data_IF_168170305786
#
_entry.id   IF_168170305786
#
_cell.length_a   1.000
_cell.length_b   1.000
_cell.length_c   1.000
_cell.angle_alpha   90.00
_cell.angle_beta   90.00
_cell.angle_gamma   90.00
#
_symmetry.space_group_name_H-M   'P 1'
#
loop_
_entity.id
_entity.type
_entity.pdbx_description
1 polymer ?
#
# COMPACT_ATOMS: atom_id res chain seq x y z
N UNK A 1 16.71 6.35 21.97
CA UNK A 1 17.32 7.70 22.09
C UNK A 1 18.46 7.92 21.10
N UNK A 2 17.71 8.76 20.24
CA UNK A 2 19.09 8.58 19.01
C UNK A 2 20.09 10.16 20.08
N UNK A 3 19.50 11.05 20.98
CA UNK A 3 20.16 12.35 21.44
C UNK A 3 22.01 12.06 21.59
N UNK A 4 22.22 10.77 21.71
CA UNK A 4 23.95 10.86 21.90
C UNK A 4 24.83 10.48 20.35
N UNK A 5 23.67 10.22 19.36
CA UNK A 5 24.11 10.38 17.97
C UNK A 5 24.96 11.43 17.53
N UNK A 6 24.08 12.82 17.57
CA UNK A 6 24.40 14.68 17.40
C UNK A 6 25.76 14.65 18.26
N UNK A 7 26.28 13.69 18.96
CA UNK A 7 27.46 14.50 19.50
C UNK A 7 28.76 14.24 18.24
N UNK A 8 28.77 12.94 17.45
CA UNK A 8 29.26 12.49 16.70
C UNK A 8 30.17 14.11 15.52
N UNK A 9 29.13 14.80 14.86
CA UNK A 9 29.59 15.86 14.02
C UNK A 9 30.60 17.10 15.27
N UNK A 10 30.18 17.10 16.15
CA UNK A 10 30.61 17.54 17.16
C UNK A 10 32.44 17.36 17.43
N UNK A 11 32.37 16.14 17.87
CA UNK A 11 33.72 15.36 18.11
C UNK A 11 34.48 15.29 16.81
N UNK A 12 34.14 15.34 15.65
CA UNK A 12 34.86 15.48 14.25
C UNK A 12 35.34 16.81 13.86
N UNK A 13 34.43 17.90 14.44
CA UNK A 13 35.35 19.23 13.69
C UNK A 13 36.13 19.44 15.27
N UNK A 14 36.26 19.03 16.69
CA UNK A 14 36.84 18.89 17.58
C UNK A 14 38.26 18.07 17.42
N UNK A 15 38.49 17.40 16.71
CA UNK A 15 39.32 16.03 16.24
C UNK A 15 40.33 17.15 14.72
N UNK A 16 39.87 17.90 13.89
CA UNK A 16 39.81 18.22 13.17
C UNK A 16 40.64 19.73 13.29
N UNK A 17 39.53 20.07 14.45
CA UNK A 17 40.46 21.51 14.95
C UNK A 17 42.12 21.98 15.71
N UNK A 18 41.61 20.50 16.39
CA UNK A 18 42.86 20.25 17.52
C UNK A 18 43.86 19.38 17.22
N UNK A 19 43.72 18.73 15.91
CA UNK A 19 44.51 16.91 15.76
C UNK A 19 45.34 17.63 14.32
N UNK A 20 44.34 17.99 13.17
CA UNK A 20 44.57 18.28 12.28
C UNK A 20 44.74 19.81 11.45
N UNK A 21 44.90 20.73 12.23
CA UNK A 21 44.48 22.02 12.02
C UNK A 21 44.55 22.41 10.35
N UNK A 22 43.32 22.09 9.84
CA UNK A 22 43.25 22.45 8.66
C UNK A 22 42.96 23.49 8.61
N UNK A 23 43.15 24.24 7.08
CA UNK A 23 43.26 25.59 7.19
C UNK A 23 41.49 26.22 6.31
N UNK A 24 40.87 25.15 6.89
CA UNK A 24 39.14 25.46 7.18
C UNK A 24 39.22 26.75 7.95
N UNK A 25 38.21 27.97 7.48
CA UNK A 25 37.14 28.83 7.91
C UNK A 25 36.58 28.26 8.96
N UNK A 26 36.08 29.22 10.02
CA UNK A 26 34.66 29.26 10.34
C UNK A 26 33.59 28.47 9.80
N UNK A 27 33.54 28.91 9.02
CA UNK A 27 32.11 28.36 7.65
C UNK A 27 32.12 27.37 7.54
N UNK A 28 33.24 26.18 7.40
CA UNK A 28 33.82 24.95 7.22
C UNK A 28 33.08 24.21 8.19
N UNK A 29 33.81 24.86 9.21
CA UNK A 29 33.30 23.92 10.49
C UNK A 29 32.04 24.34 10.56
N UNK A 30 31.16 25.46 10.70
CA UNK A 30 30.06 24.94 10.74
C UNK A 30 28.84 24.38 9.56
N UNK A 31 29.80 24.16 8.23
CA UNK A 31 29.13 23.32 7.41
C UNK A 31 28.97 21.90 7.79
N UNK A 32 30.07 21.36 8.42
CA UNK A 32 30.43 20.01 8.53
C UNK A 32 29.42 20.06 9.74
N UNK A 33 29.16 20.11 10.79
CA UNK A 33 28.16 20.41 12.07
C UNK A 33 26.96 19.92 11.79
N UNK A 34 26.70 21.26 10.79
CA UNK A 34 24.77 21.43 10.35
C UNK A 34 24.98 20.09 8.73
N UNK A 35 25.74 19.83 8.57
CA UNK A 35 25.37 18.59 7.90
C UNK A 35 25.52 16.93 8.24
N UNK A 36 26.75 16.92 9.07
CA UNK A 36 26.41 16.09 9.90
C UNK A 36 24.94 15.63 10.85
N UNK A 37 24.79 16.71 11.75
CA UNK A 37 23.25 16.94 12.13
C UNK A 37 22.50 16.90 11.27
N UNK A 38 22.36 17.38 10.44
CA UNK A 38 21.30 17.42 8.94
C UNK A 38 20.76 15.90 8.59
N UNK A 39 22.42 15.12 8.41
CA UNK A 39 21.89 13.73 8.20
C UNK A 39 21.36 12.33 9.07
N UNK A 40 21.78 12.92 10.42
CA UNK A 40 21.55 12.13 11.26
C UNK A 40 19.85 12.46 11.48
N UNK A 41 19.54 13.90 11.83
CA UNK A 41 18.17 14.48 11.45
C UNK A 41 17.17 13.13 10.75
N UNK A 42 17.62 13.74 9.43
CA UNK A 42 16.91 13.03 8.05
C UNK A 42 17.07 11.51 8.37
N UNK A 43 18.32 11.13 8.50
CA UNK A 43 18.00 9.17 8.91
C UNK A 43 16.94 8.80 9.74
N UNK A 44 17.04 9.79 11.24
CA UNK A 44 15.93 9.68 12.15
C UNK A 44 15.10 10.15 11.77
N UNK A 45 14.49 10.62 11.00
CA UNK A 45 12.61 11.35 10.31
C UNK A 45 12.31 9.97 9.74
N UNK A 46 13.41 9.34 8.64
CA UNK A 46 13.26 8.53 7.76
C UNK A 46 12.67 6.98 8.04
N UNK A 47 13.82 6.53 8.86
CA UNK A 47 13.32 5.14 9.96
C UNK A 47 11.90 5.51 10.89
N UNK A 48 12.04 6.54 11.30
CA UNK A 48 10.83 6.67 12.28
C UNK A 48 9.47 7.04 11.08
N UNK A 49 9.58 7.65 10.31
CA UNK A 49 8.46 7.38 9.03
C UNK A 49 8.32 5.63 8.81
N UNK A 50 8.88 4.97 8.45
CA UNK A 50 8.96 4.07 8.31
C UNK A 50 8.77 3.02 9.05
N UNK A 51 9.03 3.06 10.45
CA UNK A 51 8.40 2.38 11.45
C UNK A 51 6.65 2.55 11.62
N UNK A 52 5.95 3.73 11.38
CA UNK A 52 4.62 4.05 11.26
C UNK A 52 3.87 4.25 10.23
N UNK A 53 4.66 3.90 8.78
CA UNK A 53 4.05 3.92 7.74
C UNK A 53 3.41 2.40 7.52
N UNK A 54 2.00 2.17 7.18
CA UNK A 54 1.21 1.02 6.90
C UNK A 54 0.34 1.45 5.76
N UNK A 55 0.11 0.47 4.87
CA UNK A 55 -0.71 0.17 3.55
C UNK A 55 -2.05 0.32 4.05
N UNK A 56 -3.10 0.37 3.72
CA UNK A 56 -4.70 -0.23 4.09
C UNK A 56 -4.93 -0.64 2.55
N UNK A 57 -5.90 -2.00 2.58
CA UNK A 57 -6.27 -2.23 1.17
C UNK A 57 -7.63 -1.63 0.93
N UNK A 58 -8.00 -0.86 0.05
CA UNK A 58 -9.53 0.06 -0.43
C UNK A 58 -9.95 -1.30 -1.44
N UNK A 59 -11.00 -1.64 -1.47
CA UNK A 59 -11.40 -2.27 -2.54
C UNK A 59 -12.17 -1.33 -3.66
N UNK A 60 -12.06 -1.16 -4.76
CA UNK A 60 -12.58 -0.08 -6.04
C UNK A 60 -13.05 -1.37 -7.05
N UNK A 61 -12.82 -0.60 -8.42
CA UNK A 61 -13.34 -1.46 -9.78
C UNK A 61 -12.94 -0.36 -10.79
N UNK A 62 -12.55 -1.11 -12.46
CA UNK A 62 -12.33 -0.85 -13.14
C UNK A 62 -13.23 0.00 -13.80
N UNK A 63 -13.24 1.73 -14.22
CA UNK A 63 -13.91 2.45 -14.88
C UNK A 63 -13.84 2.47 -15.96
N UNK A 64 -12.54 2.61 -16.71
CA UNK A 64 -11.84 2.53 -17.85
C UNK A 64 -10.64 1.64 -18.15
N UNK A 65 -10.84 1.20 -19.24
CA UNK A 65 -9.20 0.74 -19.78
C UNK A 65 -9.34 1.66 -21.12
N UNK A 66 -7.56 1.43 -21.15
CA UNK A 66 -6.97 2.40 -22.26
C UNK A 66 -5.77 1.80 -22.75
N UNK A 67 -5.65 1.80 -23.80
CA UNK A 67 -3.97 1.17 -24.96
C UNK A 67 -3.87 2.88 -25.97
N UNK A 68 -2.74 3.09 -25.52
CA UNK A 68 -1.86 3.85 -26.32
C UNK A 68 -0.79 3.53 -27.34
N UNK A 69 -0.66 3.64 -28.92
CA UNK A 69 0.43 2.77 -29.05
C UNK A 69 1.80 4.31 -29.09
N UNK A 70 2.61 3.54 -29.26
CA UNK A 70 4.06 4.60 -29.12
C UNK A 70 3.87 5.86 -30.24
N UNK A 71 4.70 6.50 -29.65
CA UNK A 71 4.48 8.17 -30.72
C UNK A 71 5.71 9.02 -30.24
N UNK A 72 6.12 9.82 -30.75
CA UNK A 72 7.34 10.72 -30.26
C UNK A 72 7.07 12.05 -30.95
N UNK A 73 6.87 13.16 -29.67
CA UNK A 73 6.70 14.01 -29.74
C UNK A 73 7.93 15.60 -30.09
N UNK A 74 7.76 16.37 -30.76
CA UNK A 74 8.60 17.18 -30.52
C UNK A 74 7.83 18.92 -29.35
N UNK A 75 9.00 18.62 -28.05
CA UNK A 75 8.82 19.37 -26.95
C UNK A 75 10.16 20.92 -27.38
N UNK A 76 9.26 21.93 -27.52
CA UNK A 76 9.80 23.08 -27.60
C UNK A 76 9.91 23.92 -26.10
N UNK A 77 11.31 23.53 -25.89
CA UNK A 77 11.93 24.36 -24.10
C UNK A 77 12.64 25.45 -24.19
N UNK A 78 12.02 26.80 -23.50
CA UNK A 78 13.16 27.28 -23.36
C UNK A 78 13.90 28.11 -21.97
N UNK A 79 15.40 27.34 -22.81
CA UNK A 79 16.14 27.89 -21.98
C UNK A 79 17.01 28.88 -21.69
N UNK A 80 17.69 29.63 -20.34
CA UNK A 80 18.15 30.34 -20.32
C UNK A 80 19.32 30.37 -20.13
N UNK A 81 20.51 30.60 -20.77
CA UNK A 81 21.58 30.68 -21.11
C UNK A 81 22.14 32.02 -20.91
N UNK A 82 23.75 31.77 -20.05
CA UNK A 82 24.27 32.81 -20.14
C UNK A 82 25.85 32.68 -20.71
N UNK A 83 26.22 33.90 -21.56
CA UNK A 83 27.33 33.62 -22.16
C UNK A 83 28.61 33.87 -20.91
N UNK A 84 29.76 33.68 -21.86
CA UNK A 84 31.10 34.24 -21.21
C UNK A 84 31.33 35.59 -20.85
N UNK A 85 30.96 36.36 -21.17
CA UNK A 85 30.74 37.93 -21.01
C UNK A 85 29.48 38.41 -19.88
N UNK A 86 28.73 37.53 -19.05
CA UNK A 86 28.09 37.79 -18.15
C UNK A 86 26.56 37.70 -19.22
N UNK A 87 26.17 38.13 -20.24
CA UNK A 87 25.02 38.36 -21.05
C UNK A 87 23.99 36.94 -20.93
N UNK A 88 22.87 37.06 -20.56
CA UNK A 88 22.06 36.33 -20.59
C UNK A 88 21.27 36.81 -21.82
N UNK A 89 20.56 35.50 -22.56
CA UNK A 89 19.71 35.32 -23.86
C UNK A 89 18.71 34.07 -24.04
N UNK A 90 17.78 34.15 -24.21
CA UNK A 90 16.81 33.10 -24.27
C UNK A 90 16.91 32.41 -25.11
N UNK A 91 17.21 30.94 -25.34
CA UNK A 91 17.59 29.87 -26.67
C UNK A 91 16.32 28.89 -26.51
N UNK A 92 15.56 28.82 -27.62
CA UNK A 92 14.60 27.58 -27.91
C UNK A 92 15.50 26.21 -28.14
N UNK A 93 15.05 25.64 -27.48
CA UNK A 93 15.46 24.16 -27.54
C UNK A 93 14.32 23.14 -27.82
N UNK A 94 14.74 22.40 -29.18
CA UNK A 94 14.29 21.49 -29.59
C UNK A 94 14.14 20.33 -29.36
N UNK A 95 13.15 19.31 -28.22
CA UNK A 95 14.06 18.04 -28.08
C UNK A 95 12.51 16.91 -28.48
N UNK A 96 13.01 15.84 -29.14
CA UNK A 96 12.36 14.54 -29.08
C UNK A 96 12.35 13.91 -28.13
N UNK A 97 10.52 13.76 -27.90
CA UNK A 97 10.66 12.71 -26.40
C UNK A 97 9.85 11.42 -27.25
N UNK A 98 10.37 10.69 -26.99
CA UNK A 98 9.53 8.99 -27.07
C UNK A 98 8.28 8.71 -26.15
N UNK A 99 7.39 8.36 -26.83
CA UNK A 99 6.63 7.88 -25.33
C UNK A 99 6.30 6.63 -26.13
N UNK A 100 6.41 5.34 -25.14
CA UNK A 100 6.55 4.06 -24.97
C UNK A 100 5.39 3.19 -25.56
N UNK A 101 4.51 2.68 -25.71
CA UNK A 101 3.04 2.07 -25.29
C UNK A 101 2.62 1.67 -24.41
N UNK A 102 1.72 2.34 -23.80
CA UNK A 102 1.01 2.21 -22.41
C UNK A 102 -0.01 2.07 -22.49
N UNK A 103 -0.66 0.42 -21.39
CA UNK A 103 -1.24 0.26 -21.01
C UNK A 103 -2.07 0.17 -19.63
N UNK A 104 -3.33 1.24 -19.12
CA UNK A 104 -3.72 1.60 -18.38
C UNK A 104 -4.89 1.54 -18.20
N UNK A 105 -5.69 1.60 -17.06
CA UNK A 105 -6.91 1.33 -16.72
C UNK A 105 -7.11 2.60 -15.13
N UNK A 106 -8.04 3.04 -15.21
CA UNK A 106 -8.61 4.03 -14.50
C UNK A 106 -9.58 2.70 -13.23
N UNK A 107 -9.55 3.23 -12.03
CA UNK A 107 -10.83 3.13 -10.74
C UNK A 107 -11.65 4.43 -10.81
N UNK A 108 -12.81 3.26 -9.70
CA UNK A 108 -13.49 4.13 -9.54
C UNK A 108 -12.98 5.39 -8.62
N UNK A 109 -11.88 5.36 -8.11
CA UNK A 109 -11.33 6.04 -6.99
C UNK A 109 -10.58 7.54 -7.58
N UNK A 110 -10.73 7.55 -9.02
CA UNK A 110 -10.03 7.96 -10.41
C UNK A 110 -8.44 8.03 -10.03
N UNK A 111 -7.72 6.72 -9.55
CA UNK A 111 -6.55 6.29 -9.82
C UNK A 111 -6.20 5.60 -11.11
N UNK A 112 -4.98 6.61 -11.92
CA UNK A 112 -4.93 5.32 -13.02
C UNK A 112 -3.60 4.51 -13.13
N UNK A 113 -3.94 3.22 -13.43
CA UNK A 113 -2.57 2.15 -12.71
C UNK A 113 -1.93 1.48 -14.33
N UNK A 114 -1.02 1.40 -14.57
CA UNK A 114 -0.29 0.94 -15.94
C UNK A 114 -0.66 -0.47 -15.32
N UNK A 115 -0.80 -1.41 -16.34
CA UNK A 115 -1.48 -2.95 -16.46
C UNK A 115 -0.61 -3.03 -17.67
N UNK A 116 -0.29 -4.64 -17.87
CA UNK A 116 0.31 -5.73 -18.54
C UNK A 116 -1.40 -5.73 -19.82
N UNK A 117 -0.79 -6.18 -20.71
CA UNK A 117 -1.49 -6.27 -21.85
C UNK A 117 -2.66 -7.80 -21.78
N UNK A 118 -2.58 -8.64 -21.14
CA UNK A 118 -3.51 -10.09 -20.57
C UNK A 118 -4.78 -9.34 -19.45
N UNK A 119 -4.38 -8.48 -18.89
CA UNK A 119 -5.55 -7.74 -18.18
C UNK A 119 -6.35 -7.07 -18.68
N UNK A 120 -5.59 -6.34 -19.63
CA UNK A 120 -6.01 -5.28 -20.50
C UNK A 120 -7.12 -6.18 -21.46
N UNK A 121 -6.94 -7.19 -22.56
CA UNK A 121 -7.48 -7.95 -23.06
C UNK A 121 -8.74 -8.55 -22.06
N UNK A 122 -8.75 -9.08 -21.06
CA UNK A 122 -9.61 -9.94 -19.87
C UNK A 122 -10.46 -8.67 -19.77
N UNK A 123 -9.98 -7.53 -19.43
CA UNK A 123 -11.07 -6.51 -19.18
C UNK A 123 -11.95 -6.24 -20.67
N UNK A 124 -11.18 -6.00 -21.66
CA UNK A 124 -11.73 -6.10 -22.48
C UNK A 124 -13.13 -6.61 -23.18
N UNK A 125 -12.42 -7.91 -23.44
CA UNK A 125 -13.25 -8.88 -23.92
C UNK A 125 -15.05 -9.14 -22.82
N UNK A 126 -14.53 -8.76 -21.39
CA UNK A 126 -15.52 -8.54 -20.69
C UNK A 126 -16.48 -7.50 -20.97
N UNK A 127 -16.02 -6.22 -21.08
CA UNK A 127 -17.02 -5.33 -21.43
C UNK A 127 -17.82 -5.39 -22.57
N UNK A 128 -16.84 -5.92 -23.36
CA UNK A 128 -17.54 -5.78 -24.77
C UNK A 128 -18.18 -4.26 -25.48
N UNK A 129 -17.69 -3.19 -24.30
CA UNK A 129 -18.23 -2.30 -24.40
C UNK A 129 -17.78 -1.31 -26.09
N UNK A 130 -18.31 -1.05 -26.38
CA UNK A 130 -17.54 0.47 -27.92
C UNK A 130 -16.15 0.46 -27.47
N UNK A 131 -15.27 -0.02 -28.62
CA UNK A 131 -14.36 0.73 -28.81
C UNK A 131 -14.13 2.30 -29.73
N UNK A 132 -13.96 3.13 -28.30
CA UNK A 132 -13.35 4.60 -28.81
C UNK A 132 -12.19 4.62 -29.55
N UNK A 133 -11.95 5.28 -30.60
CA UNK A 133 -10.36 5.78 -31.07
C UNK A 133 -9.99 7.25 -31.04
N UNK A 134 -9.15 7.34 -30.40
CA UNK A 134 -8.19 8.60 -30.28
C UNK A 134 -7.46 9.17 -31.15
N UNK A 135 -7.70 9.74 -32.05
CA UNK A 135 -6.27 9.79 -32.94
C UNK A 135 -6.39 11.61 -32.91
N UNK A 136 -4.98 11.74 -32.54
CA UNK A 136 -4.32 12.86 -32.35
C UNK A 136 -3.48 13.53 -33.76
N UNK A 137 -3.62 14.62 -33.82
CA UNK A 137 -3.02 14.86 -35.22
C UNK A 137 -2.35 16.40 -34.61
N UNK A 138 -0.99 16.59 -34.39
CA UNK A 138 -0.52 18.02 -34.42
C UNK A 138 0.87 18.31 -34.83
N UNK A 139 1.20 19.94 -34.67
CA UNK A 139 2.63 20.14 -34.93
C UNK A 139 3.55 20.25 -34.54
N UNK A 140 3.56 19.40 -33.59
CA UNK A 140 4.65 19.19 -32.53
C UNK A 140 4.59 17.33 -32.22
N UNK A 141 3.79 16.88 -33.01
CA UNK A 141 3.92 15.42 -33.15
C UNK A 141 4.83 14.85 -34.78
N UNK A 142 5.94 14.08 -34.74
CA UNK A 142 6.94 14.02 -35.31
C UNK A 142 6.80 12.46 -35.80
N UNK A 143 6.59 12.20 -36.96
CA UNK A 143 6.51 11.30 -38.03
C UNK A 143 4.90 10.41 -37.66
N UNK A 144 3.90 11.22 -37.48
CA UNK A 144 2.24 10.65 -37.51
C UNK A 144 1.40 12.04 -36.36
N UNK A 145 0.41 10.52 -36.37
CA UNK A 145 -0.72 10.73 -35.23
C UNK A 145 -0.43 9.97 -34.09
N UNK A 146 -1.00 10.07 -32.96
CA UNK A 146 -0.85 9.54 -31.74
C UNK A 146 -2.38 8.56 -32.08
N UNK A 147 -1.69 7.46 -31.47
CA UNK A 147 -3.53 6.41 -31.23
C UNK A 147 -3.58 6.04 -30.52
N UNK A 148 -5.17 6.09 -29.78
CA UNK A 148 -5.56 5.42 -28.85
C UNK A 148 -6.66 4.60 -28.34
N UNK A 149 -6.61 3.29 -27.94
CA UNK A 149 -8.55 2.45 -27.77
C UNK A 149 -8.50 2.94 -26.28
N UNK A 150 -10.12 2.97 -26.09
CA UNK A 150 -10.10 2.93 -24.87
C UNK A 150 -11.54 2.58 -24.44
N UNK A 151 -12.43 2.09 -23.80
CA UNK A 151 -13.19 1.24 -23.59
C UNK A 151 -13.55 1.50 -21.73
N UNK A 152 -14.98 1.92 -21.83
CA UNK A 152 -15.46 2.77 -20.71
C UNK A 152 -16.98 1.87 -19.86
N UNK A 153 -16.31 1.52 -19.02
CA UNK A 153 -17.15 1.08 -17.81
C UNK A 153 -18.86 1.40 -17.72
N UNK A 154 -19.32 2.27 -17.47
CA UNK A 154 -20.72 3.28 -17.80
C UNK A 154 -21.32 2.65 -18.85
N UNK A 155 -20.40 2.52 -20.13
CA UNK A 155 -21.21 1.96 -21.32
C UNK A 155 -21.40 0.48 -21.37
N UNK A 156 -20.75 -0.19 -20.70
CA UNK A 156 -20.50 -1.72 -20.46
C UNK A 156 -21.91 -2.28 -19.67
N UNK A 157 -22.18 -1.10 -19.12
CA UNK A 157 -23.23 -1.28 -18.32
C UNK A 157 -24.52 -0.82 -18.27
N UNK A 158 -24.83 -0.28 -19.30
CA UNK A 158 -25.69 0.34 -20.33
C UNK A 158 -26.64 -0.15 -20.70
N UNK A 159 -26.18 -2.04 -21.01
CA UNK A 159 -26.95 -3.09 -21.31
C UNK A 159 -27.46 -4.02 -19.78
N UNK A 160 -28.16 -5.13 -20.41
CA UNK A 160 -28.87 -5.85 -19.26
C UNK A 160 -27.99 -7.08 -18.29
N UNK A 161 -27.99 -6.79 -17.29
CA UNK A 161 -27.27 -7.31 -15.96
C UNK A 161 -26.72 -6.84 -14.96
N UNK A 162 -26.78 -5.19 -15.12
CA UNK A 162 -26.62 -3.97 -13.94
C UNK A 162 -25.03 -3.96 -13.75
N UNK A 163 -24.90 -2.97 -12.74
CA UNK A 163 -23.55 -2.74 -12.13
C UNK A 163 -22.33 -4.05 -11.66
N UNK A 164 -23.67 -4.86 -10.82
CA UNK A 164 -22.21 -6.34 -10.25
C UNK A 164 -21.52 -6.92 -11.14
N UNK A 165 -22.75 -7.23 -12.89
CA UNK A 165 -22.47 -8.49 -13.71
C UNK A 165 -21.14 -7.94 -14.35
N UNK A 166 -20.78 -6.66 -14.67
CA UNK A 166 -19.52 -6.68 -15.63
C UNK A 166 -18.54 -5.81 -14.52
N UNK A 167 -18.73 -5.93 -13.15
CA UNK A 167 -17.52 -5.17 -12.55
C UNK A 167 -16.76 -6.16 -12.56
N UNK A 168 -15.17 -5.33 -12.60
CA UNK A 168 -14.12 -5.76 -12.44
C UNK A 168 -13.25 -5.03 -11.27
N UNK A 169 -13.36 -6.20 -9.84
CA UNK A 169 -13.11 -5.91 -8.61
C UNK A 169 -11.44 -5.79 -8.51
N UNK A 170 -10.93 -4.79 -7.94
CA UNK A 170 -9.34 -4.68 -7.89
C UNK A 170 -9.51 -3.66 -6.84
N UNK A 171 -7.97 -3.68 -6.34
CA UNK A 171 -7.56 -3.57 -4.91
C UNK A 171 -6.48 -2.18 -4.83
N UNK A 172 -6.77 -1.50 -3.96
CA UNK A 172 -5.54 -0.20 -4.15
C UNK A 172 -4.49 -0.20 -2.92
N UNK A 173 -3.79 0.11 -2.61
CA UNK A 173 -3.10 0.24 -1.38
C UNK A 173 -2.64 1.90 -1.29
N UNK A 174 -3.35 2.22 0.39
CA UNK A 174 -3.40 3.73 0.79
C UNK A 174 -2.37 3.71 2.14
N UNK A 175 -1.70 4.54 2.10
CA UNK A 175 -0.72 5.00 2.82
C UNK A 175 -1.30 5.51 4.06
N UNK A 176 -0.94 5.40 5.27
CA UNK A 176 -1.49 5.77 6.22
C UNK A 176 -0.32 5.97 7.62
N UNK A 177 -0.93 6.41 8.51
CA UNK A 177 0.30 6.64 9.87
C UNK A 177 -0.47 5.60 10.68
N UNK A 178 0.01 4.84 11.21
CA UNK A 178 -0.27 3.63 11.97
C UNK A 178 1.06 3.65 13.06
N UNK A 179 0.67 4.53 14.44
CA UNK A 179 1.37 4.42 15.53
C UNK A 179 1.47 3.59 16.93
N UNK A 180 1.01 2.79 16.69
CA UNK A 180 0.20 1.82 17.93
C UNK A 180 0.84 0.61 17.25
N UNK A 181 0.71 0.19 16.00
CA UNK A 181 1.51 -1.29 15.10
C UNK A 181 2.96 -1.77 16.21
N UNK A 182 3.85 -0.70 16.31
CA UNK A 182 5.36 -0.30 16.68
C UNK A 182 5.42 0.21 18.56
N UNK A 183 4.15 0.45 18.67
CA UNK A 183 4.51 1.16 19.93
C UNK A 183 4.34 -0.17 21.28
N UNK A 184 5.43 0.36 22.22
CA UNK A 184 5.69 -0.01 23.91
C UNK A 184 4.49 -0.05 24.54
N UNK A 185 2.99 0.51 24.11
CA UNK A 185 2.60 1.26 25.78
C UNK A 185 0.99 0.90 25.94
N UNK A 186 -0.19 0.88 24.88
CA UNK A 186 -1.61 0.70 24.78
C UNK A 186 -2.03 -0.84 24.22
N UNK A 187 -1.31 -1.00 22.76
CA UNK A 187 -1.88 -2.43 22.27
C UNK A 187 -0.47 -3.34 21.78
N UNK A 188 0.28 -4.34 22.71
CA UNK A 188 1.13 -4.89 22.69
C UNK A 188 0.64 -6.53 22.26
N UNK A 189 0.55 -6.45 20.55
CA UNK A 189 0.33 -8.12 20.21
C UNK A 189 1.81 -8.98 20.93
N UNK A 190 1.54 -9.86 21.03
CA UNK A 190 2.47 -11.14 20.93
C UNK A 190 3.00 -10.78 19.65
N UNK A 191 4.78 -11.33 19.63
CA UNK A 191 5.62 -10.98 18.54
C UNK A 191 5.52 -12.79 17.76
N UNK A 192 4.96 -12.94 16.80
CA UNK A 192 4.85 -14.17 15.98
C UNK A 192 5.83 -13.62 15.02
N UNK A 193 6.93 -14.68 14.60
CA UNK A 193 7.81 -15.02 13.96
C UNK A 193 7.26 -15.49 12.17
N UNK A 194 7.37 -15.14 11.53
CA UNK A 194 6.89 -15.79 10.29
C UNK A 194 7.09 -17.66 10.19
N UNK A 195 8.17 -18.10 10.88
CA UNK A 195 8.15 -19.50 10.86
C UNK A 195 7.43 -19.65 11.90
N UNK A 196 7.37 -19.62 12.93
CA UNK A 196 5.70 -19.88 13.67
C UNK A 196 4.53 -19.75 13.15
N UNK A 197 4.28 -18.76 13.04
CA UNK A 197 3.42 -18.84 11.80
C UNK A 197 3.10 -19.42 10.84
N UNK A 198 4.00 -20.03 9.87
CA UNK A 198 4.17 -21.12 9.03
C UNK A 198 3.67 -22.40 9.97
N UNK A 199 4.38 -22.57 11.22
CA UNK A 199 4.08 -24.45 11.89
C UNK A 199 2.65 -24.19 12.45
N UNK A 200 2.10 -23.24 12.86
CA UNK A 200 0.54 -23.01 12.98
C UNK A 200 -0.39 -22.61 12.25
N UNK A 201 0.08 -22.33 11.01
CA UNK A 201 -0.78 -22.82 9.75
C UNK A 201 -1.55 -21.22 9.65
N UNK A 202 -1.31 -20.59 10.36
CA UNK A 202 -1.29 -18.83 9.97
C UNK A 202 -1.41 -18.45 8.90
N UNK A 203 -2.31 -17.25 8.06
CA UNK A 203 -2.24 -16.83 6.81
C UNK A 203 -1.38 -15.83 6.98
N UNK A 204 -0.76 -16.08 5.95
CA UNK A 204 0.25 -14.57 5.26
C UNK A 204 -0.57 -13.12 4.97
N UNK A 205 -0.24 -11.96 5.02
CA UNK A 205 -1.08 -11.14 4.67
C UNK A 205 -0.99 -11.16 3.53
N UNK A 206 -1.98 -10.93 2.66
CA UNK A 206 -1.88 -10.78 1.09
C UNK A 206 -1.38 -9.95 0.18
N UNK A 207 -0.22 -9.94 -0.43
CA UNK A 207 0.22 -8.83 -1.41
C UNK A 207 -1.37 -8.98 -2.37
N UNK A 208 -0.86 -7.16 -2.93
CA UNK A 208 -1.75 -6.74 -4.33
C UNK A 208 -0.92 -7.62 -5.42
N UNK A 209 -1.28 -8.27 -6.17
CA UNK A 209 -0.23 -8.91 -7.53
C UNK A 209 -0.36 -7.86 -8.82
N UNK A 210 -0.26 -8.65 -9.71
CA UNK A 210 -0.20 -7.20 -11.35
C UNK A 210 -1.74 -7.21 -11.67
N UNK A 211 -2.61 -8.25 -11.44
CA UNK A 211 -3.75 -7.85 -11.70
C UNK A 211 -4.69 -6.79 -10.67
N UNK A 212 -3.80 -6.43 -9.75
CA UNK A 212 -4.71 -5.76 -8.59
C UNK A 212 -5.44 -6.31 -8.19
N UNK A 213 -5.52 -7.60 -7.86
CA UNK A 213 -6.45 -8.84 -7.13
C UNK A 213 -5.91 -9.30 -6.13
N UNK A 214 -7.03 -9.11 -5.19
CA UNK A 214 -6.54 -9.56 -3.82
C UNK A 214 -7.69 -10.77 -3.34
N UNK A 215 -7.64 -11.69 -2.86
CA UNK A 215 -8.52 -12.66 -2.29
C UNK A 215 -9.27 -11.94 -1.07
N UNK A 216 -10.91 -12.47 -1.12
CA UNK A 216 -11.16 -11.77 0.48
C UNK A 216 -11.07 -13.06 0.93
N UNK A 217 -11.57 -14.31 0.83
CA UNK A 217 -12.02 -15.60 1.29
C UNK A 217 -9.83 -16.41 1.45
N UNK A 218 -9.89 -16.56 2.12
CA UNK A 218 -8.33 -17.37 2.38
C UNK A 218 -8.64 -18.68 3.15
N UNK A 219 -8.08 -19.57 2.20
CA UNK A 219 -8.47 -21.01 2.41
C UNK A 219 -7.56 -22.25 2.17
N UNK A 220 -6.81 -22.83 2.82
CA UNK A 220 -6.23 -23.39 2.62
C UNK A 220 -6.44 -25.23 3.33
N UNK A 221 -7.83 -25.55 3.25
CA UNK A 221 -8.21 -27.37 4.05
C UNK A 221 -9.90 -27.12 3.89
N UNK A 222 -10.58 -25.72 3.26
CA UNK A 222 -11.56 -25.88 2.84
C UNK A 222 -12.13 -25.55 1.17
N UNK A 223 -12.59 -26.11 0.53
CA UNK A 223 -13.13 -25.69 -0.77
C UNK A 223 -13.21 -24.21 -1.09
N UNK A 224 -13.19 -23.32 -1.22
CA UNK A 224 -13.65 -22.27 -2.35
C UNK A 224 -13.39 -22.05 -3.30
N UNK A 225 -15.11 -21.99 -4.04
CA UNK A 225 -14.94 -21.77 -5.27
C UNK A 225 -14.58 -20.13 -5.79
N UNK A 226 -13.93 -20.01 -7.24
CA UNK A 226 -13.54 -18.23 -8.10
C UNK A 226 -15.05 -17.75 -7.77
N UNK A 227 -16.02 -17.99 -7.90
CA UNK A 227 -17.25 -17.83 -7.92
C UNK A 227 -17.77 -16.91 -6.66
N UNK A 228 -17.44 -17.61 -5.31
CA UNK A 228 -17.94 -17.51 -4.32
C UNK A 228 -16.78 -16.54 -3.93
N UNK A 229 -15.56 -16.67 -4.02
CA UNK A 229 -14.23 -15.42 -3.81
C UNK A 229 -14.56 -14.30 -4.18
N UNK A 230 -15.19 -14.22 -5.31
CA UNK A 230 -15.42 -13.52 -6.11
C UNK A 230 -16.56 -12.27 -5.55
N UNK A 231 -17.77 -12.97 -5.49
CA UNK A 231 -18.57 -12.20 -4.48
C UNK A 231 -18.60 -11.55 -3.57
N UNK A 232 -17.64 -11.64 -2.24
CA UNK A 232 -16.88 -11.13 -1.41
C UNK A 232 -15.99 -10.31 -2.00
N UNK A 233 -15.05 -10.11 -3.26
CA UNK A 233 -14.16 -9.52 -3.83
C UNK A 233 -15.07 -8.04 -4.23
N UNK A 234 -16.50 -8.58 -4.52
CA UNK A 234 -17.67 -7.62 -5.69
C UNK A 234 -17.77 -6.64 -4.01
N UNK A 235 -18.06 -7.34 -3.17
CA UNK A 235 -19.14 -6.50 -1.80
C UNK A 235 -17.59 -5.76 -1.61
N UNK A 236 -16.28 -6.08 -1.56
CA UNK A 236 -14.97 -5.28 -0.81
C UNK A 236 -15.24 -3.73 -2.11
N UNK A 237 -15.38 -4.16 -3.04
CA UNK A 237 -15.58 -2.86 -4.29
C UNK A 237 -16.23 -2.28 -4.59
N UNK A 238 -17.48 -2.96 -4.26
CA UNK A 238 -18.88 -2.32 -4.12
C UNK A 238 -19.97 -1.45 -3.03
N UNK A 239 -20.08 -2.70 -2.13
CA UNK A 239 -20.69 -2.24 -0.78
C UNK A 239 -19.88 -1.79 0.03
N UNK A 240 -18.34 -2.56 0.29
CA UNK A 240 -17.86 -2.03 1.57
C UNK A 240 -16.86 -0.28 1.62
N UNK A 241 -16.96 0.13 0.41
CA UNK A 241 -16.53 1.42 0.29
C UNK A 241 -17.16 2.26 1.16
N UNK A 242 -18.46 2.25 1.22
CA UNK A 242 -19.35 3.22 2.12
C UNK A 242 -18.53 3.41 3.42
N UNK A 243 -18.68 2.33 3.84
CA UNK A 243 -17.88 2.24 5.23
C UNK A 243 -16.41 2.48 5.13
N UNK A 244 -16.12 2.20 4.23
CA UNK A 244 -14.43 2.15 4.15
C UNK A 244 -14.20 1.75 5.05
N UNK A 245 -14.55 -0.20 4.37
CA UNK A 245 -14.18 -1.48 4.97
C UNK A 245 -13.73 -2.13 4.14
N UNK A 246 -12.80 -3.25 4.73
CA UNK A 246 -12.45 -4.12 3.95
C UNK A 246 -12.87 -5.45 4.74
N UNK A 247 -13.53 -6.58 4.19
CA UNK A 247 -13.61 -7.99 5.07
C UNK A 247 -12.83 -8.99 4.27
N UNK A 248 -12.07 -9.62 4.92
CA UNK A 248 -11.37 -10.81 5.26
C UNK A 248 -12.06 -12.01 5.84
N UNK A 249 -12.08 -13.14 5.22
CA UNK A 249 -12.90 -14.60 5.44
C UNK A 249 -11.58 -15.44 5.54
N UNK A 250 -11.26 -15.60 6.54
CA UNK A 250 -10.11 -16.97 7.02
C UNK A 250 -10.33 -18.36 7.55
N UNK A 251 -10.19 -19.43 6.50
CA UNK A 251 -10.88 -20.71 7.29
C UNK A 251 -9.69 -21.33 7.55
N UNK A 252 -9.63 -22.00 8.40
CA UNK A 252 -8.99 -23.48 9.35
C UNK A 252 -9.38 -24.71 9.27
N UNK A 253 -8.37 -25.39 9.15
CA UNK A 253 -9.50 -27.18 9.49
C UNK A 253 -9.40 -27.46 10.84
N UNK A 254 -9.92 -28.27 11.28
CA UNK A 254 -10.66 -28.93 12.51
C UNK A 254 -9.51 -29.43 13.86
N UNK A 255 -8.00 -29.11 13.04
CA UNK A 255 -6.96 -29.26 14.33
C UNK A 255 -7.26 -27.80 15.08
N UNK A 256 -7.41 -26.70 14.76
CA UNK A 256 -7.62 -25.69 15.23
C UNK A 256 -8.41 -24.97 16.17
N UNK A 257 -8.17 -23.99 16.92
CA UNK A 257 -9.58 -23.03 17.99
C UNK A 257 -9.11 -21.60 18.11
N UNK A 258 -10.34 -21.20 18.72
CA UNK A 258 -10.34 -19.62 19.04
C UNK A 258 -9.32 -19.01 19.17
N UNK A 259 -7.76 -19.78 19.57
CA UNK A 259 -6.52 -19.14 20.09
C UNK A 259 -5.99 -18.72 18.68
N UNK A 260 -6.29 -19.91 17.68
CA UNK A 260 -5.31 -19.00 16.18
C UNK A 260 -6.17 -18.14 16.18
N UNK A 261 -7.26 -17.58 16.08
CA UNK A 261 -7.98 -16.35 15.57
C UNK A 261 -6.94 -15.16 16.57
N UNK A 262 -6.19 -15.20 17.41
CA UNK A 262 -5.72 -14.48 18.47
C UNK A 262 -4.27 -14.50 17.84
N UNK A 263 -3.65 -15.19 17.59
CA UNK A 263 -2.50 -15.30 16.75
C UNK A 263 -2.15 -15.17 15.64
N UNK A 264 -3.08 -15.30 14.81
CA UNK A 264 -3.62 -14.55 13.55
C UNK A 264 -3.63 -13.23 13.62
N UNK A 265 -4.34 -12.77 14.75
CA UNK A 265 -4.34 -11.09 14.97
C UNK A 265 -3.00 -10.40 15.79
N UNK A 266 -2.14 -10.93 16.07
CA UNK A 266 -0.92 -11.02 16.53
C UNK A 266 -0.34 -11.05 15.60
N UNK A 267 -0.13 -11.83 14.59
CA UNK A 267 0.52 -12.05 13.36
C UNK A 267 0.32 -10.90 12.25
N UNK A 268 -0.49 -10.34 11.78
CA UNK A 268 -1.00 -9.53 11.50
C UNK A 268 -1.29 -7.80 12.03
N UNK A 269 -1.12 -8.33 13.62
CA UNK A 269 -0.64 -6.96 14.18
C UNK A 269 -2.13 -6.48 14.68
N UNK A 270 -2.92 -7.22 14.46
CA UNK A 270 -4.45 -6.40 14.69
C UNK A 270 -5.26 -5.95 13.15
N UNK A 271 -4.39 -6.24 11.91
CA UNK A 271 -5.47 -6.53 10.85
C UNK A 271 -4.66 -4.61 10.64
N UNK A 272 -5.34 -3.87 9.59
CA UNK A 272 -5.39 -2.64 9.16
C UNK A 272 -6.51 -2.23 9.83
N UNK A 273 -6.48 -0.97 9.49
CA UNK A 273 -7.78 -0.36 10.37
C UNK A 273 -9.04 -0.14 9.61
N UNK A 274 -8.81 -0.23 8.30
CA UNK A 274 -10.24 -0.46 7.48
C UNK A 274 -10.62 -2.07 7.57
N UNK A 275 -9.35 -3.03 7.98
CA UNK A 275 -10.21 -4.40 8.34
C UNK A 275 -10.91 -5.12 8.96
N UNK A 276 -11.92 -5.92 8.53
CA UNK A 276 -12.77 -7.01 9.36
C UNK A 276 -12.47 -7.57 9.18
N UNK A 277 -11.87 -9.42 10.33
CA UNK A 277 -11.40 -10.35 9.76
C UNK A 277 -12.02 -11.15 10.56
N UNK A 278 -12.71 -11.87 9.63
CA UNK A 278 -13.47 -13.52 10.14
C UNK A 278 -12.63 -14.69 9.99
N UNK A 279 -12.16 -15.27 11.41
CA UNK A 279 -11.26 -16.53 11.11
C UNK A 279 -12.18 -17.73 11.44
N UNK A 280 -12.57 -18.24 10.90
CA UNK A 280 -13.27 -19.69 11.12
C UNK A 280 -12.84 -21.12 10.77
N UNK A 281 -13.01 -21.77 12.00
CA UNK A 281 -12.33 -23.09 12.32
C UNK A 281 -13.55 -24.38 11.33
N UNK A 282 -13.34 -25.23 10.62
CA UNK A 282 -14.43 -26.33 9.98
C UNK A 282 -13.94 -27.59 9.67
N UNK A 283 -14.92 -28.42 10.66
CA UNK A 283 -14.72 -29.84 10.72
C UNK A 283 -14.52 -30.21 9.22
N UNK A 284 -13.73 -31.32 9.09
CA UNK A 284 -14.13 -32.26 7.68
C UNK A 284 -15.46 -32.58 7.10
N UNK A 285 -16.30 -32.36 7.95
CA UNK A 285 -18.11 -32.23 7.46
C UNK A 285 -19.03 -31.36 6.77
N UNK A 286 -17.48 -30.17 7.15
CA UNK A 286 -17.89 -28.47 7.03
C UNK A 286 -19.22 -28.06 7.86
N UNK A 287 -18.79 -28.49 8.85
CA UNK A 287 -19.67 -28.07 10.41
C UNK A 287 -18.68 -27.01 10.87
N UNK A 288 -19.00 -25.55 11.17
CA UNK A 288 -18.41 -24.57 12.10
C UNK A 288 -17.86 -25.22 13.19
N UNK A 289 -16.68 -25.46 13.50
CA UNK A 289 -16.13 -25.65 14.95
C UNK A 289 -16.49 -24.75 15.68
N UNK A 290 -15.64 -23.49 15.70
CA UNK A 290 -15.55 -22.29 15.93
C UNK A 290 -15.81 -20.82 15.17
N UNK A 291 -16.10 -20.00 15.15
CA UNK A 291 -15.82 -18.90 14.70
C UNK A 291 -15.54 -17.40 15.49
N UNK A 292 -14.42 -16.80 14.76
CA UNK A 292 -13.91 -15.71 15.53
C UNK A 292 -13.70 -14.59 14.81
N UNK A 293 -14.37 -13.32 15.20
CA UNK A 293 -13.84 -12.20 13.68
C UNK A 293 -12.74 -10.90 15.20
N UNK A 294 -11.96 -10.26 14.62
CA UNK A 294 -11.11 -8.86 14.94
C UNK A 294 -11.26 -7.71 13.80
N UNK A 295 -11.37 -6.73 14.63
CA UNK A 295 -10.98 -5.79 13.63
C UNK A 295 -10.17 -4.31 14.37
N UNK A 296 -10.19 -3.26 13.83
CA UNK A 296 -9.32 -2.28 15.12
C UNK A 296 -10.89 -1.18 15.42
N UNK A 297 -12.22 -1.88 15.15
CA UNK A 297 -13.45 -0.59 15.09
C UNK A 297 -13.74 -0.42 16.98
N UNK A 298 -14.13 0.82 17.09
CA UNK A 298 -14.67 1.21 18.55
C UNK A 298 -15.62 0.52 19.23
N UNK A 299 -16.68 -0.16 18.50
CA UNK A 299 -17.45 -1.29 18.87
C UNK A 299 -17.38 -2.42 18.17
N UNK A 300 -16.92 -3.67 19.02
CA UNK A 300 -17.05 -4.81 18.01
C UNK A 300 -18.12 -5.74 18.17
N UNK A 301 -19.02 -4.74 17.73
CA UNK A 301 -20.67 -5.29 17.78
C UNK A 301 -21.07 -6.09 16.16
N UNK A 302 -20.17 -5.67 15.27
CA UNK A 302 -20.33 -6.29 14.13
C UNK A 302 -19.42 -8.18 14.30
N UNK A 303 -18.78 -8.26 14.71
CA UNK A 303 -17.47 -9.12 15.28
C UNK A 303 -18.12 -10.16 15.71
N UNK A 304 -18.98 -9.60 17.09
CA UNK A 304 -19.49 -10.61 17.91
C UNK A 304 -20.52 -11.50 16.80
N UNK A 305 -21.66 -10.50 16.09
CA UNK A 305 -22.44 -10.89 15.39
C UNK A 305 -22.06 -11.85 14.78
N UNK A 306 -20.99 -12.33 13.64
CA UNK A 306 -20.49 -12.77 12.94
C UNK A 306 -19.97 -14.16 13.30
N UNK A 307 -19.48 -13.54 14.38
CA UNK A 307 -19.56 -15.01 15.40
C UNK A 307 -20.12 -15.78 15.78
N UNK A 308 -21.23 -15.32 16.25
CA UNK A 308 -22.57 -16.13 16.83
C UNK A 308 -23.20 -16.29 15.27
N UNK A 309 -23.42 -15.65 14.42
CA UNK A 309 -23.97 -16.35 12.67
C UNK A 309 -23.66 -17.76 12.41
N UNK A 310 -22.00 -17.91 12.13
CA UNK A 310 -21.52 -19.01 11.61
C UNK A 310 -21.65 -20.06 12.51
N UNK A 311 -21.68 -19.63 14.35
CA UNK A 311 -21.45 -20.85 15.11
C UNK A 311 -22.89 -21.56 15.16
N UNK A 312 -24.18 -20.41 14.76
CA UNK A 312 -25.33 -21.59 14.99
C UNK A 312 -25.55 -22.13 13.30
N UNK A 313 -24.74 -21.78 12.50
CA UNK A 313 -25.34 -22.96 11.20
C UNK A 313 -24.68 -23.92 11.17
N UNK A 314 -25.24 -25.22 10.75
CA UNK A 314 -25.39 -26.56 10.83
C UNK A 314 -23.73 -26.91 9.77
N UNK A 315 -23.66 -25.94 8.82
CA UNK A 315 -22.69 -26.31 7.98
C UNK A 315 -22.13 -24.73 7.19
N UNK A 316 -21.10 -24.74 7.23
CA UNK A 316 -20.20 -23.57 6.60
C UNK A 316 -20.83 -23.50 4.86
N UNK A 317 -21.91 -22.20 5.27
CA UNK A 317 -22.49 -21.77 3.94
C UNK A 317 -21.77 -20.07 4.07
N UNK A 318 -20.78 -19.78 2.61
CA UNK A 318 -20.28 -18.85 2.65
C UNK A 318 -20.84 -17.67 1.32
N UNK A 319 -21.98 -18.31 0.46
CA UNK A 319 -22.86 -17.81 0.07
C UNK A 319 -24.28 -16.90 1.03
N UNK A 320 -24.99 -17.61 1.90
CA UNK A 320 -25.06 -17.38 3.33
C UNK A 320 -24.57 -16.03 4.08
N UNK A 321 -23.81 -16.82 4.60
CA UNK A 321 -22.83 -15.66 5.41
C UNK A 321 -22.79 -14.18 4.52
N UNK A 322 -22.36 -14.29 3.23
CA UNK A 322 -22.28 -12.79 2.96
C UNK A 322 -23.50 -12.40 2.48
N UNK A 323 -24.47 -12.76 2.25
CA UNK A 323 -25.70 -12.04 2.31
C UNK A 323 -26.55 -11.63 3.57
N UNK A 324 -26.33 -12.72 4.49
CA UNK A 324 -26.51 -11.92 5.90
C UNK A 324 -25.68 -10.95 6.28
N UNK A 325 -24.27 -10.91 5.92
CA UNK A 325 -23.36 -9.45 6.43
C UNK A 325 -23.82 -8.38 5.76
N UNK A 326 -24.07 -8.88 4.49
CA UNK A 326 -24.49 -7.71 3.51
C UNK A 326 -25.48 -6.52 4.18
N UNK A 327 -26.28 -7.45 4.63
CA UNK A 327 -27.54 -6.93 6.08
C UNK A 327 -27.18 -5.86 7.12
N UNK A 328 -26.12 -6.44 7.58
CA UNK A 328 -25.71 -6.35 9.27
C UNK A 328 -24.39 -5.12 8.78
N UNK A 329 -23.74 -5.23 7.65
CA UNK A 329 -22.16 -4.64 7.70
C UNK A 329 -22.04 -3.25 8.54
N UNK A 330 -23.20 -2.60 8.10
CA UNK A 330 -24.12 -0.99 8.13
C UNK A 330 -23.48 -0.60 9.55
N UNK A 331 -23.41 -1.07 10.58
CA UNK A 331 -23.28 -1.16 12.44
C UNK A 331 -21.75 -1.16 12.00
N UNK A 332 -20.56 -1.51 11.62
CA UNK A 332 -19.66 -1.39 11.81
C UNK A 332 -19.20 0.27 11.24
N UNK A 333 -18.37 0.62 12.69
CA UNK A 333 -17.66 2.10 12.21
C UNK A 333 -15.69 1.51 12.29
N UNK A 334 -15.34 2.41 11.29
CA UNK A 334 -13.79 2.34 10.87
C UNK A 334 -13.13 3.06 12.54
N UNK A 335 -12.77 2.75 12.81
CA UNK A 335 -10.99 2.96 13.64
C UNK A 335 -10.72 4.16 13.18
N UNK A 336 -10.49 5.34 13.83
CA UNK A 336 -10.06 6.71 13.51
C UNK A 336 -8.38 6.57 13.88
N UNK A 337 -6.85 6.45 13.16
CA UNK A 337 -6.31 6.34 13.88
C UNK A 337 -5.61 7.99 13.94
N UNK A 338 -6.35 8.74 13.90
CA UNK A 338 -5.66 10.50 14.02
C UNK A 338 -5.03 10.25 15.95
N UNK A 339 -6.17 9.69 16.18
CA UNK A 339 -6.38 9.34 18.22
C UNK A 339 -5.18 8.94 18.42
N UNK A 340 -4.75 8.65 17.70
CA UNK A 340 -2.94 8.01 18.68
C UNK A 340 -2.16 9.09 18.27
N UNK A 341 -1.72 9.91 17.50
CA UNK A 341 -0.95 10.82 17.59
C UNK A 341 0.04 11.04 18.72
N UNK A 342 -0.66 11.01 19.51
CA UNK A 342 0.16 11.08 20.98
C UNK A 342 1.04 10.04 21.46
N UNK A 343 0.97 8.76 20.60
CA UNK A 343 1.82 7.90 20.73
C UNK A 343 2.67 8.05 20.29
N UNK A 344 4.55 8.07 20.83
CA UNK A 344 5.57 7.68 20.42
C UNK A 344 5.87 6.27 19.82
N UNK A 345 6.74 6.41 18.96
CA UNK A 345 7.19 5.01 18.54
C UNK A 345 8.57 4.89 18.12
N UNK A 346 9.31 4.35 19.29
CA UNK A 346 10.82 4.78 19.57
C UNK A 346 11.39 3.74 18.16
N UNK A 347 12.62 4.58 17.80
CA UNK A 347 13.39 3.34 16.94
C UNK A 347 14.24 2.12 17.29
N UNK A 348 14.07 0.86 16.22
CA UNK A 348 14.86 0.18 16.71
C UNK A 348 15.93 -0.24 16.95
N UNK A 349 16.90 -0.77 18.03
CA UNK A 349 18.66 -0.69 18.19
C UNK A 349 19.06 -0.90 16.74
N UNK A 350 18.92 -1.71 16.06
CA UNK A 350 19.27 -1.78 14.36
C UNK A 350 19.44 -0.46 13.74
N UNK A 351 18.36 0.08 13.74
CA UNK A 351 18.22 1.32 13.46
C UNK A 351 18.91 2.14 13.76
N UNK A 352 18.98 2.48 15.32
CA UNK A 352 20.14 3.32 15.92
C UNK A 352 21.55 3.04 15.26
N UNK A 353 22.31 1.61 15.26
CA UNK A 353 23.17 1.61 14.57
C UNK A 353 23.32 1.68 13.26
N UNK A 354 22.44 1.58 12.18
CA UNK A 354 22.88 2.41 10.99
C UNK A 354 22.63 3.98 11.10
N UNK A 355 22.12 4.06 11.74
CA UNK A 355 22.28 5.86 12.05
C UNK A 355 23.95 6.08 12.08
N UNK A 356 24.17 5.31 13.49
CA UNK A 356 25.58 5.74 13.64
C UNK A 356 26.87 5.21 12.63
N UNK A 357 26.45 4.05 12.45
CA UNK A 357 27.78 3.68 11.29
C UNK A 357 27.91 4.83 9.92
N UNK A 358 26.40 5.06 9.18
CA UNK A 358 26.29 6.24 8.13
C UNK A 358 26.86 7.31 8.91
N UNK A 359 26.58 7.96 10.15
CA UNK A 359 27.55 9.20 10.30
C UNK A 359 28.78 9.21 11.02
N UNK A 360 29.42 7.94 11.22
CA UNK A 360 30.50 7.47 11.00
C UNK A 360 31.27 7.60 10.25
N UNK A 361 30.84 6.80 8.97
CA UNK A 361 31.22 6.84 7.66
C UNK A 361 31.41 8.16 7.45
N UNK A 362 30.52 9.38 7.24
CA UNK A 362 30.57 10.34 6.42
C UNK A 362 31.60 11.28 7.60
N UNK A 363 31.49 11.41 8.47
CA UNK A 363 32.37 11.63 9.19
C UNK A 363 33.84 11.92 8.96
N UNK A 364 34.18 10.20 8.90
CA UNK A 364 35.68 10.01 8.34
C UNK A 364 35.71 9.88 6.79
N UNK A 365 35.09 10.24 6.20
CA UNK A 365 34.80 11.02 4.70
C UNK A 365 35.46 12.21 4.62
N UNK A 366 34.72 13.09 5.65
CA UNK A 366 35.15 14.62 5.73
C UNK A 366 36.45 14.59 6.33
N UNK A 367 36.95 13.33 7.50
CA UNK A 367 38.07 13.75 8.01
C UNK A 367 39.15 13.37 6.99
N UNK A 368 38.75 12.11 6.21
CA UNK A 368 40.16 12.46 4.83
C UNK A 368 40.47 13.07 3.90
N UNK A 369 39.10 13.78 3.68
CA UNK A 369 38.94 14.96 2.63
C UNK A 369 39.89 16.12 3.11
N UNK A 370 39.36 16.82 4.22
CA UNK A 370 39.86 18.34 5.10
C UNK A 370 41.33 17.86 5.37
N UNK A 371 41.78 17.00 5.47
CA UNK A 371 43.25 16.86 6.16
C UNK A 371 43.85 16.94 4.92
#
# INVERSE_FOLDING_TARGET
MAAPLYIIPLITCAVLYFGFKPQIGLLGYACILLGGCALIGLMHWLMALSRRSCNEFLGTFVTKISYEDPWTERVERTETKTDSNGKTYTVKKVEYVHHSESISFCTQLDNIHFCYSGFFAMVRDFWGAPRHNDVWHGSNIVGGARFGHHYVFREACCGYGGLRSKCVPVTEGHSYENRIRNSNSIFRFEKVTRQEAEQEGLYEYPKIDDDYDVPAVLSATYPVSYETDMEYRLFNALDAPERQMRLFVLIYDETTDVSTAERQRAYWKGGNKNELVVCIGVRKDGMVKWAHAFSWADEQTLEVKASQYLLRQPVLDLDDFLEWFKSEYQVWVRKEFKDFKYVSVPLTSGQLIAILITSLIENGLVLAFVR
#
